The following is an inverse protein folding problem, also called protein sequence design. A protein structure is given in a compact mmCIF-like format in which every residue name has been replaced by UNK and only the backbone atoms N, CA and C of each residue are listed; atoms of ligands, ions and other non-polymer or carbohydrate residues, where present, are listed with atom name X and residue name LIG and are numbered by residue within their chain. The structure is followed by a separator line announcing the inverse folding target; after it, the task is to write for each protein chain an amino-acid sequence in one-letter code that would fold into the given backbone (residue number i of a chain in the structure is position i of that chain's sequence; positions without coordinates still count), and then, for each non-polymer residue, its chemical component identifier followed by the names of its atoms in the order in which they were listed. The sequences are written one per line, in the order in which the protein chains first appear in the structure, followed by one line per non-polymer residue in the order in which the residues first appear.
data_IF_223472622703
#
_entry.id   IF_223472622703
#
_cell.length_a   1.000
_cell.length_b   1.000
_cell.length_c   1.000
_cell.angle_alpha   90.00
_cell.angle_beta   90.00
_cell.angle_gamma   90.00
#
_symmetry.space_group_name_H-M   'P 1'
#
loop_
_entity.id
_entity.type
_entity.pdbx_description
1 polymer ?
#
# COMPACT_ATOMS: atom_id res chain seq x y z
N UNK A 1 18.89 -10.40 16.68
CA UNK A 1 19.76 -8.80 16.53
C UNK A 1 20.73 -9.17 17.68
N UNK A 2 20.69 -8.83 18.66
CA UNK A 2 21.76 -8.48 19.62
C UNK A 2 22.72 -9.94 19.42
N UNK A 3 22.15 -10.99 20.10
CA UNK A 3 22.97 -12.26 20.17
C UNK A 3 23.96 -12.66 18.51
N UNK A 4 23.56 -12.02 17.59
CA UNK A 4 24.29 -12.39 16.30
C UNK A 4 25.18 -11.18 15.59
N UNK A 5 24.58 -9.93 15.89
CA UNK A 5 24.86 -8.41 15.23
C UNK A 5 25.79 -7.58 16.67
N UNK A 6 25.33 -7.58 18.06
CA UNK A 6 25.26 -7.14 18.52
C UNK A 6 24.63 -5.79 18.85
N UNK A 7 23.90 -6.17 18.16
CA UNK A 7 22.93 -4.38 17.78
C UNK A 7 21.54 -4.47 17.67
N UNK A 8 20.89 -4.31 18.72
CA UNK A 8 19.26 -4.11 18.64
C UNK A 8 18.60 -3.39 17.69
N UNK A 9 19.07 -2.53 17.23
CA UNK A 9 18.66 -1.87 16.34
C UNK A 9 18.05 -2.40 14.91
N UNK A 10 18.47 -3.47 14.41
CA UNK A 10 18.48 -4.65 13.39
C UNK A 10 16.85 -5.35 13.81
N UNK A 11 16.76 -5.37 14.77
CA UNK A 11 15.32 -6.02 15.54
C UNK A 11 14.36 -5.52 15.49
N UNK A 12 14.49 -3.98 15.99
CA UNK A 12 13.52 -3.37 15.82
C UNK A 12 13.01 -2.72 14.76
N UNK A 13 14.22 -2.46 13.74
CA UNK A 13 13.39 -2.19 12.32
C UNK A 13 12.93 -3.04 11.94
N UNK A 14 13.60 -4.43 11.82
CA UNK A 14 12.54 -5.87 11.38
C UNK A 14 11.31 -5.66 12.43
N UNK A 15 10.99 -5.41 13.70
CA UNK A 15 10.01 -5.07 14.17
C UNK A 15 8.62 -4.11 14.22
N UNK A 16 9.29 -2.71 13.70
CA UNK A 16 9.01 -1.70 12.81
C UNK A 16 8.02 -2.03 11.71
N UNK A 17 8.82 -2.89 10.85
CA UNK A 17 8.21 -3.37 10.03
C UNK A 17 7.04 -4.24 9.73
N UNK A 18 7.09 -5.27 10.76
CA UNK A 18 5.91 -6.23 10.97
C UNK A 18 4.39 -5.43 11.76
N UNK A 19 4.85 -4.34 12.34
CA UNK A 19 3.76 -3.44 12.92
C UNK A 19 3.38 -2.78 11.52
N UNK A 20 4.16 -2.69 10.97
CA UNK A 20 3.52 -1.49 9.58
C UNK A 20 2.75 -2.50 8.89
N UNK A 21 3.23 -3.70 8.25
CA UNK A 21 2.21 -4.21 7.79
C UNK A 21 1.13 -4.60 8.35
N UNK A 22 1.20 -5.09 10.07
CA UNK A 22 -0.56 -4.89 10.70
C UNK A 22 -1.15 -4.04 10.64
N UNK A 23 -0.77 -2.82 10.64
CA UNK A 23 -1.18 -1.56 10.84
C UNK A 23 -2.19 -1.01 9.62
N UNK A 24 -1.65 -1.73 8.98
CA UNK A 24 -2.34 -1.47 7.18
C UNK A 24 -3.44 -2.12 7.55
N UNK A 25 -3.72 -3.05 8.17
CA UNK A 25 -5.10 -3.93 8.29
C UNK A 25 -6.34 -3.25 8.96
N UNK A 26 -5.90 -2.41 9.75
CA UNK A 26 -7.53 -1.81 10.79
C UNK A 26 -7.46 -0.81 9.49
N UNK A 27 -6.16 -0.16 9.44
CA UNK A 27 -6.46 1.01 8.51
C UNK A 27 -7.11 1.07 7.21
N UNK A 28 -6.90 0.33 6.14
CA UNK A 28 -7.50 0.08 4.89
C UNK A 28 -8.55 -0.11 5.31
N UNK A 29 -9.33 -1.04 6.12
CA UNK A 29 -10.13 -1.54 6.43
C UNK A 29 -11.66 -0.50 7.14
N UNK A 30 -10.78 0.26 8.12
CA UNK A 30 -11.55 1.40 8.19
C UNK A 30 -12.27 2.35 6.70
N UNK A 31 -11.48 2.31 5.66
CA UNK A 31 -11.93 2.91 4.42
C UNK A 31 -12.95 2.18 3.98
N UNK A 32 -12.44 0.88 3.68
CA UNK A 32 -13.43 0.55 2.95
C UNK A 32 -14.28 -0.84 3.20
N UNK A 33 -14.89 -0.82 4.63
CA UNK A 33 -15.54 -1.69 5.63
C UNK A 33 -16.74 -1.41 5.28
N UNK A 34 -17.74 -2.29 5.07
CA UNK A 34 -19.41 -1.91 5.15
C UNK A 34 -19.88 -1.07 6.52
N UNK A 35 -18.99 -1.72 7.65
CA UNK A 35 -19.89 -1.30 9.04
C UNK A 35 -18.62 0.36 9.20
N UNK A 36 -17.99 0.70 8.36
CA UNK A 36 -17.26 1.82 9.18
C UNK A 36 -17.85 3.37 8.60
N UNK A 37 -17.71 4.18 9.04
CA UNK A 37 -18.10 5.79 8.89
C UNK A 37 -17.85 6.17 7.47
N UNK A 38 -16.78 6.30 6.64
CA UNK A 38 -16.66 5.98 5.44
C UNK A 38 -17.21 5.69 4.17
N UNK A 39 -17.33 4.74 4.23
CA UNK A 39 -17.89 3.77 3.68
C UNK A 39 -19.75 3.60 4.18
N UNK A 40 -20.16 4.51 4.82
CA UNK A 40 -21.76 4.60 5.58
C UNK A 40 -22.02 5.49 5.02
N UNK A 41 -20.67 6.79 4.77
CA UNK A 41 -21.07 8.16 3.87
C UNK A 41 -21.12 8.23 2.48
N UNK A 42 -20.30 7.12 1.85
CA UNK A 42 -20.78 6.95 0.41
C UNK A 42 -22.17 5.93 0.66
N UNK A 43 -22.65 5.26 0.97
CA UNK A 43 -24.08 4.80 1.16
C UNK A 43 -24.87 6.04 1.20
N UNK A 44 -25.13 6.46 2.14
CA UNK A 44 -25.89 7.74 2.64
C UNK A 44 -26.04 8.55 1.33
N UNK A 45 -24.76 9.07 0.63
CA UNK A 45 -24.68 9.80 -0.39
C UNK A 45 -25.25 9.57 -1.58
N UNK A 46 -26.11 8.11 -1.72
CA UNK A 46 -26.79 7.61 -2.74
C UNK A 46 -27.79 8.34 -2.91
N UNK A 47 -28.49 8.84 -1.48
CA UNK A 47 -29.72 9.71 -1.58
C UNK A 47 -30.44 10.49 -2.20
N UNK A 48 -29.18 11.36 -2.38
CA UNK A 48 -28.61 12.08 -3.58
C UNK A 48 -28.58 12.61 -5.12
N UNK A 49 -28.11 11.27 -5.32
CA UNK A 49 -27.99 10.84 -6.51
C UNK A 49 -26.41 10.72 -7.18
N UNK A 50 -26.23 10.05 -7.98
CA UNK A 50 -24.86 9.59 -8.32
C UNK A 50 -23.69 10.26 -8.53
N UNK A 51 -23.88 11.44 -8.75
CA UNK A 51 -22.97 12.75 -8.65
C UNK A 51 -22.26 12.86 -6.89
N UNK A 52 -23.08 12.81 -6.40
CA UNK A 52 -22.62 12.81 -4.69
C UNK A 52 -22.39 11.84 -4.35
N UNK A 53 -22.38 10.84 -4.90
CA UNK A 53 -22.43 9.46 -4.35
C UNK A 53 -20.53 9.08 -5.18
N UNK A 54 -20.22 9.45 -6.11
CA UNK A 54 -18.91 9.46 -6.99
C UNK A 54 -18.10 10.46 -6.04
N UNK A 55 -18.72 11.90 -5.62
CA UNK A 55 -18.04 12.57 -5.21
C UNK A 55 -17.28 12.03 -3.74
N UNK A 56 -17.88 11.47 -2.97
CA UNK A 56 -18.06 10.64 -1.43
C UNK A 56 -16.73 9.74 -1.58
N UNK A 57 -17.13 9.04 -2.67
CA UNK A 57 -15.72 7.88 -2.82
C UNK A 57 -14.82 8.63 -2.94
N UNK A 58 -14.43 9.54 -3.71
CA UNK A 58 -13.06 10.39 -4.61
C UNK A 58 -12.56 10.26 -3.12
N UNK A 59 -13.60 11.28 -2.04
CA UNK A 59 -13.07 12.08 -0.95
C UNK A 59 -12.36 10.77 -0.24
N UNK A 60 -13.33 9.51 0.07
CA UNK A 60 -12.65 8.53 0.68
C UNK A 60 -11.37 7.97 0.11
N UNK A 61 -11.44 7.88 -1.03
CA UNK A 61 -9.94 7.84 -1.64
C UNK A 61 -8.67 8.79 -1.48
N UNK A 62 -8.84 9.89 -0.79
CA UNK A 62 -7.90 11.22 -1.23
C UNK A 62 -7.30 10.87 0.64
N UNK A 63 -8.72 10.59 1.55
CA UNK A 63 -8.45 10.88 2.80
C UNK A 63 -7.59 9.26 3.09
N UNK A 64 -7.99 8.54 2.74
CA UNK A 64 -7.10 7.08 3.30
C UNK A 64 -5.54 7.41 2.37
N UNK A 65 -5.55 7.61 1.44
CA UNK A 65 -4.07 7.66 0.77
C UNK A 65 -3.29 8.64 1.77
N UNK A 66 -3.83 9.42 2.46
CA UNK A 66 -3.02 10.43 3.57
C UNK A 66 -2.63 10.04 4.91
N UNK A 67 -3.27 8.92 5.17
CA UNK A 67 -3.80 8.06 6.15
C UNK A 67 -2.48 7.33 6.22
N UNK A 68 -2.31 6.25 5.18
CA UNK A 68 -1.33 5.57 4.54
C UNK A 68 -0.21 6.02 4.32
N UNK A 69 -0.04 7.18 3.96
CA UNK A 69 1.31 7.86 3.97
C UNK A 69 1.77 8.37 4.85
N UNK A 70 1.27 8.67 5.77
CA UNK A 70 1.14 9.35 7.27
C UNK A 70 1.86 7.90 8.10
N UNK A 71 1.32 6.93 8.64
CA UNK A 71 1.99 5.68 8.90
C UNK A 71 3.22 5.01 7.85
N UNK A 72 3.67 5.18 6.61
CA UNK A 72 4.68 4.66 6.17
C UNK A 72 5.83 5.67 6.67
N UNK A 73 5.83 7.00 6.36
CA UNK A 73 6.37 8.03 6.84
C UNK A 73 6.79 8.21 8.55
N UNK A 74 6.62 7.61 9.19
CA UNK A 74 6.19 7.25 10.72
C UNK A 74 7.35 6.17 10.98
N UNK A 75 7.70 5.43 10.15
CA UNK A 75 8.27 4.17 10.07
C UNK A 75 9.92 4.56 9.18
N UNK A 76 10.12 5.78 8.15
CA UNK A 76 10.88 6.38 8.18
C UNK A 76 11.67 7.26 9.02
N UNK A 77 10.81 7.86 9.63
CA UNK A 77 11.43 8.72 11.23
C UNK A 77 11.91 7.97 11.95
N UNK A 78 11.10 7.10 12.48
CA UNK A 78 11.88 5.60 13.57
C UNK A 78 12.96 5.67 12.91
N UNK A 79 13.43 4.78 11.49
CA UNK A 79 15.11 3.95 11.40
C UNK A 79 15.75 5.60 11.34
N UNK A 80 15.17 6.66 10.51
CA UNK A 80 16.81 7.97 11.02
C UNK A 80 16.77 8.39 12.30
N UNK A 81 15.67 8.25 13.30
CA UNK A 81 16.13 8.47 14.74
C UNK A 81 17.00 7.71 15.26
N UNK A 82 16.46 6.18 15.51
CA UNK A 82 17.74 5.31 15.33
C UNK A 82 19.06 5.17 15.12
N UNK A 83 19.13 5.95 14.13
CA UNK A 83 20.85 6.28 13.65
C UNK A 83 21.18 7.17 13.69
N UNK A 84 20.66 8.42 14.49
CA UNK A 84 21.30 9.58 15.10
C UNK A 84 22.25 9.31 16.18
N UNK A 85 23.28 10.24 16.42
CA UNK A 85 23.83 10.44 17.22
C UNK A 85 23.25 10.39 18.90
N UNK A 86 22.98 11.07 18.94
CA UNK A 86 21.97 11.20 20.11
C UNK A 86 21.28 9.92 20.27
N UNK A 87 20.35 8.93 19.94
CA UNK A 87 20.16 7.83 19.75
C UNK A 87 20.67 6.71 19.86
N UNK A 88 21.92 6.79 19.29
CA UNK A 88 23.22 5.45 19.75
C UNK A 88 24.18 5.84 21.51
N UNK A 89 24.04 7.26 21.67
CA UNK A 89 24.04 7.70 22.63
C UNK A 89 22.80 6.87 24.20
N UNK A 90 22.21 7.02 23.83
CA UNK A 90 21.11 6.54 24.64
C UNK A 90 20.81 5.04 25.16
N UNK A 91 20.80 4.73 23.46
CA UNK A 91 20.66 3.52 23.56
C UNK A 91 22.28 2.39 24.25
N UNK A 92 23.03 2.81 24.04
CA UNK A 92 24.53 2.32 24.52
C UNK A 92 24.14 1.40 25.98
N UNK A 93 24.71 -0.08 26.17
CA UNK A 93 25.48 -0.54 25.17
C UNK A 93 24.79 -1.30 24.13
N UNK A 94 23.63 -1.26 24.13
CA UNK A 94 22.47 -2.34 23.50
C UNK A 94 22.95 -1.83 21.91
N UNK A 95 23.34 -1.36 21.30
CA UNK A 95 23.72 -0.40 20.22
C UNK A 95 25.75 -0.33 19.55
N UNK A 96 25.82 -0.59 18.59
CA UNK A 96 27.07 -0.47 18.08
C UNK A 96 27.45 0.91 17.83
N UNK A 97 28.53 1.67 18.48
CA UNK A 97 28.62 2.95 18.10
C UNK A 97 29.55 3.00 17.06
N UNK A 98 29.28 4.40 16.39
CA UNK A 98 30.27 3.90 15.03
C UNK A 98 29.11 4.22 13.73
N UNK A 99 28.30 3.40 14.02
CA UNK A 99 27.30 3.10 12.93
C UNK A 99 25.78 4.21 13.06
N UNK A 100 26.38 5.36 12.63
CA UNK A 100 25.43 6.49 12.58
C UNK A 100 25.14 6.67 11.28
N UNK A 101 24.34 8.22 10.23
CA UNK A 101 24.34 8.52 9.38
C UNK A 101 22.71 8.08 8.32
N UNK A 102 23.50 8.77 7.19
CA UNK A 102 22.33 7.99 6.00
C UNK A 102 22.46 6.49 5.68
N UNK A 103 23.52 6.76 5.21
CA UNK A 103 23.72 5.08 4.54
C UNK A 103 22.83 4.25 5.30
N UNK A 104 23.14 3.98 6.60
CA UNK A 104 22.72 3.09 7.77
C UNK A 104 21.09 3.46 8.10
N UNK A 105 20.85 4.71 8.09
CA UNK A 105 19.07 4.83 8.24
C UNK A 105 18.09 4.24 6.51
N UNK A 106 18.50 4.39 5.42
CA UNK A 106 18.60 3.62 4.19
C UNK A 106 18.48 2.41 4.46
N UNK A 107 19.54 1.24 4.87
CA UNK A 107 19.94 0.12 4.92
C UNK A 107 18.56 -0.08 6.49
N UNK A 108 18.47 0.70 7.12
CA UNK A 108 17.31 0.33 8.36
C UNK A 108 15.85 0.51 7.30
N UNK A 109 15.83 1.22 6.58
CA UNK A 109 14.17 1.39 5.15
C UNK A 109 14.22 -0.09 5.04
N UNK A 110 15.51 -0.75 4.33
CA UNK A 110 15.11 -1.36 3.76
C UNK A 110 14.78 -2.81 4.81
N UNK A 111 15.39 -2.78 5.99
CA UNK A 111 15.17 -3.48 6.58
C UNK A 111 13.84 -3.61 7.17
N UNK A 112 12.75 -2.42 7.54
CA UNK A 112 11.79 -2.52 7.80
C UNK A 112 10.95 -3.05 6.97
N UNK A 113 11.31 -2.79 5.46
CA UNK A 113 10.45 -3.42 3.96
C UNK A 113 10.68 -5.20 4.07
N UNK A 114 11.76 -5.63 4.51
CA UNK A 114 11.81 -6.91 5.07
C UNK A 114 11.31 -7.62 5.85
N UNK A 115 10.97 -6.91 7.13
CA UNK A 115 10.10 -7.13 8.04
C UNK A 115 8.77 -6.75 7.59
N UNK A 116 8.62 -5.94 6.60
CA UNK A 116 6.82 -5.63 6.43
C UNK A 116 6.67 -7.26 5.68
N UNK A 117 7.23 -7.45 4.77
CA UNK A 117 7.18 -8.31 3.79
C UNK A 117 7.49 -10.10 4.40
N UNK A 118 7.83 -10.17 5.81
CA UNK A 118 7.57 -11.26 6.69
C UNK A 118 6.29 -11.95 6.51
N UNK A 119 5.29 -11.13 6.68
CA UNK A 119 3.76 -11.74 6.78
C UNK A 119 3.05 -11.91 5.05
N UNK A 120 3.97 -11.89 4.15
CA UNK A 120 3.82 -12.25 2.74
C UNK A 120 2.18 -13.85 2.28
N UNK A 121 3.28 -14.84 3.42
CA UNK A 121 2.07 -15.54 2.92
C UNK A 121 0.76 -15.69 3.68
N UNK A 122 0.29 -14.47 4.47
CA UNK A 122 -0.91 -14.39 4.69
C UNK A 122 -1.39 -13.34 4.37
N UNK A 123 -0.68 -12.49 3.79
CA UNK A 123 -1.33 -11.39 2.50
C UNK A 123 -1.50 -11.66 1.22
N UNK A 124 -0.71 -12.80 0.76
CA UNK A 124 -1.59 -13.49 -0.34
C UNK A 124 -2.04 -14.58 -0.15
N UNK A 125 -2.65 -15.08 0.77
CA UNK A 125 -3.70 -15.79 1.12
C UNK A 125 -5.01 -15.06 1.17
N UNK A 126 -4.76 -13.58 2.10
CA UNK A 126 -6.22 -12.52 1.96
C UNK A 126 -6.30 -12.24 0.48
N UNK A 127 -5.27 -11.95 -0.37
CA UNK A 127 -5.52 -11.67 -1.59
C UNK A 127 -6.47 -12.82 -2.52
N UNK A 128 -5.96 -14.06 -2.44
CA UNK A 128 -6.63 -15.39 -3.09
C UNK A 128 -7.75 -15.24 -2.54
N UNK A 129 -8.02 -15.10 -1.47
CA UNK A 129 -9.20 -15.17 -0.64
C UNK A 129 -10.13 -14.56 -1.47
N UNK A 130 -10.50 -13.36 -1.64
CA UNK A 130 -11.06 -12.18 -2.55
C UNK A 130 -11.53 -12.62 -3.99
N UNK A 131 -10.86 -13.46 -4.48
CA UNK A 131 -11.45 -13.76 -6.07
C UNK A 131 -11.88 -15.40 -5.86
N UNK A 132 -11.25 -16.08 -4.98
CA UNK A 132 -12.25 -17.19 -4.63
C UNK A 132 -13.93 -17.19 -4.03
N UNK A 133 -14.03 -16.35 -3.01
CA UNK A 133 -15.52 -15.84 -2.27
C UNK A 133 -16.62 -14.90 -3.68
N UNK A 134 -15.90 -14.13 -4.67
CA UNK A 134 -16.34 -13.25 -5.25
C UNK A 134 -17.11 -14.72 -6.53
N UNK A 135 -15.79 -15.58 -7.15
CA UNK A 135 -16.68 -16.45 -7.86
C UNK A 135 -17.84 -17.49 -7.47
N UNK A 136 -17.22 -17.66 -5.87
CA UNK A 136 -18.03 -19.08 -5.26
C UNK A 136 -19.82 -18.38 -5.14
N UNK A 137 -19.74 -16.70 -4.80
CA UNK A 137 -20.93 -16.34 -5.19
C UNK A 137 -21.48 -16.11 -6.35
N UNK A 138 -21.17 -16.10 -7.07
CA UNK A 138 -21.03 -15.55 -8.79
C UNK A 138 -21.96 -17.18 -9.11
N UNK A 139 -21.21 -18.23 -8.49
CA UNK A 139 -21.71 -19.56 -9.16
C UNK A 139 -23.35 -20.04 -8.42
N UNK A 140 -22.92 -19.44 -6.88
CA UNK A 140 -24.73 -19.29 -6.45
C UNK A 140 -25.64 -18.61 -7.27
N UNK A 141 -25.32 -17.36 -7.45
CA UNK A 141 -25.80 -16.18 -8.14
C UNK A 141 -26.81 -17.16 -9.40
N UNK A 142 -25.87 -17.99 -10.64
CA UNK A 142 -26.66 -18.94 -11.95
C UNK A 142 -27.28 -19.73 -11.25
N UNK A 143 -26.93 -20.83 -9.82
CA UNK A 143 -27.39 -21.93 -9.74
C UNK A 143 -28.50 -21.62 -8.76
N UNK A 144 -29.25 -20.81 -8.76
CA UNK A 144 -30.63 -20.46 -7.18
C UNK A 144 -30.95 -21.84 -6.82
N UNK A 145 -31.10 -22.97 -7.54
CA UNK A 145 -31.66 -24.30 -7.52
C UNK A 145 -30.86 -24.87 -6.50
N UNK A 146 -29.51 -25.16 -6.46
CA UNK A 146 -28.58 -26.11 -5.87
C UNK A 146 -28.08 -25.24 -4.25
N UNK A 147 -28.27 -23.70 -3.79
CA UNK A 147 -28.07 -23.15 -2.94
C UNK A 147 -29.46 -23.06 -2.12
N UNK A 148 -29.72 -22.81 -0.74
CA UNK A 148 -30.34 -22.51 0.11
C UNK A 148 -30.02 -20.78 0.37
N UNK A 149 -30.94 -19.76 0.86
CA UNK A 149 -30.52 -19.00 1.03
C UNK A 149 -30.01 -17.97 1.85
N UNK A 150 -29.59 -19.01 3.20
CA UNK A 150 -28.36 -18.97 4.19
C UNK A 150 -27.10 -19.46 3.08
N UNK A 151 -26.89 -20.07 2.85
CA UNK A 151 -25.38 -20.46 1.60
C UNK A 151 -25.07 -19.40 0.49
N UNK A 152 -27.07 -18.59 0.17
CA UNK A 152 -26.29 -17.79 -0.74
C UNK A 152 -25.92 -16.45 -0.06
N UNK A 153 -26.45 -15.55 1.17
CA UNK A 153 -26.09 -15.09 1.98
C UNK A 153 -24.73 -14.86 2.67
N UNK A 154 -24.49 -16.15 2.99
CA UNK A 154 -23.02 -16.53 3.15
C UNK A 154 -22.19 -16.36 2.38
N UNK A 155 -22.40 -16.39 1.38
CA UNK A 155 -21.14 -16.49 0.23
C UNK A 155 -21.50 -14.97 -0.32
N UNK A 156 -22.59 -13.71 -0.10
CA UNK A 156 -22.58 -12.89 -0.41
C UNK A 156 -21.93 -11.80 0.91
N UNK A 157 -21.90 -12.67 2.37
CA UNK A 157 -21.14 -11.87 3.43
C UNK A 157 -19.35 -12.10 2.82
N UNK A 158 -19.23 -13.10 2.04
CA UNK A 158 -17.50 -13.44 1.94
C UNK A 158 -17.15 -12.51 1.20
N UNK A 159 -18.15 -12.23 -0.35
CA UNK A 159 -17.33 -11.25 -0.90
C UNK A 159 -17.18 -9.93 -0.58
N UNK A 160 -18.07 -9.51 -0.01
CA UNK A 160 -17.65 -8.22 0.90
C UNK A 160 -16.66 -8.65 1.64
N UNK A 161 -16.60 -9.27 2.34
CA UNK A 161 -15.26 -9.31 3.16
C UNK A 161 -14.13 -9.36 2.54
N UNK A 162 -14.15 -10.24 1.45
CA UNK A 162 -12.76 -10.42 0.39
C UNK A 162 -13.00 -8.91 -0.46
N UNK A 163 -13.50 -8.17 -0.96
CA UNK A 163 -13.54 -6.84 -1.33
C UNK A 163 -12.68 -5.86 -0.45
N UNK A 164 -12.63 -5.91 0.96
CA UNK A 164 -11.90 -5.50 1.85
C UNK A 164 -10.42 -5.82 2.01
N UNK A 165 -10.36 -7.44 1.76
CA UNK A 165 -9.42 -7.99 2.24
C UNK A 165 -8.14 -7.73 0.72
N UNK A 166 -8.55 -7.64 -0.36
CA UNK A 166 -8.31 -7.36 -1.57
C UNK A 166 -7.68 -5.60 -1.49
N UNK A 167 -8.69 -4.79 -0.67
CA UNK A 167 -7.96 -3.56 -0.21
C UNK A 167 -6.81 -3.40 0.52
N UNK A 168 -6.87 -4.29 1.35
CA UNK A 168 -5.80 -4.72 2.39
C UNK A 168 -4.18 -5.07 1.66
N UNK A 169 -4.50 -5.82 0.68
CA UNK A 169 -3.23 -6.49 -0.01
C UNK A 169 -2.60 -5.43 -1.15
N UNK A 170 -3.52 -4.62 -1.31
CA UNK A 170 -3.13 -3.48 -2.35
C UNK A 170 -2.91 -2.89 -1.35
N UNK A 171 -2.81 -2.12 -0.38
CA UNK A 171 -2.45 -1.07 0.33
C UNK A 171 -1.13 -1.53 1.04
N UNK A 172 -0.86 -2.71 1.24
CA UNK A 172 0.53 -3.45 1.48
C UNK A 172 1.46 -3.47 0.62
N UNK A 173 0.72 -3.95 -0.63
CA UNK A 173 1.92 -3.70 -1.41
C UNK A 173 2.56 -2.41 -2.65
N UNK A 174 1.66 -1.25 -2.50
CA UNK A 174 2.03 -0.33 -2.59
C UNK A 174 3.15 0.39 -1.36
N UNK A 175 2.35 -0.01 -0.57
CA UNK A 175 3.47 0.35 0.82
C UNK A 175 4.81 -0.06 0.66
N UNK A 176 4.93 -1.60 0.44
CA UNK A 176 6.12 -2.51 0.40
C UNK A 176 6.92 -1.54 -1.18
N UNK A 177 6.47 -1.21 -2.35
CA UNK A 177 7.17 -0.52 -2.90
C UNK A 177 7.42 1.18 -2.51
N UNK A 178 6.82 1.30 -2.01
CA UNK A 178 7.41 2.60 -1.55
C UNK A 178 9.06 2.31 -0.93
N UNK A 179 8.52 1.28 0.55
CA UNK A 179 10.50 1.50 0.80
C UNK A 179 11.29 0.56 0.12
N UNK A 180 10.59 0.18 -1.08
CA UNK A 180 11.83 -0.53 -1.68
C UNK A 180 12.80 0.38 -2.90
N UNK A 181 11.43 0.86 -3.30
CA UNK A 181 11.98 2.53 -3.92
C UNK A 181 13.17 3.46 -3.08
N UNK A 182 12.51 3.91 -2.26
CA UNK A 182 13.47 4.80 -1.47
C UNK A 182 14.66 4.13 -0.62
N UNK A 183 14.55 2.50 -0.42
CA UNK A 183 15.72 1.84 -0.44
C UNK A 183 16.82 1.69 -1.66
N UNK A 184 16.20 1.75 -2.71
CA UNK A 184 17.03 1.56 -3.87
C UNK A 184 17.40 2.94 -4.63
N UNK A 185 17.30 3.91 -3.92
CA UNK A 185 17.67 5.71 -4.40
C UNK A 185 19.15 5.35 -4.32
N UNK A 186 19.43 5.09 -2.95
CA UNK A 186 20.49 4.97 -2.10
C UNK A 186 21.49 4.00 -3.47
N UNK A 187 21.74 2.82 -3.60
CA UNK A 187 22.22 1.80 -4.32
C UNK A 187 22.24 2.77 -5.82
N UNK A 188 20.91 3.50 -5.92
CA UNK A 188 21.28 4.02 -7.78
C UNK A 188 22.09 5.23 -7.43
N UNK A 189 21.94 6.07 -6.41
CA UNK A 189 22.68 7.50 -6.60
C UNK A 189 24.40 6.61 -6.21
N UNK A 190 24.63 5.34 -5.38
CA UNK A 190 25.92 4.93 -5.82
C UNK A 190 26.27 4.35 -7.16
N UNK A 191 25.70 3.56 -7.92
CA UNK A 191 25.84 2.73 -9.05
C UNK A 191 25.94 3.42 -10.36
N UNK A 192 24.83 4.86 -10.17
CA UNK A 192 24.65 5.46 -11.49
C UNK A 192 24.99 7.17 -11.54
N UNK A 193 24.74 7.38 -10.28
CA UNK A 193 25.15 9.06 -9.83
C UNK A 193 26.73 9.15 -9.48
N UNK A 194 27.33 8.71 -9.06
CA UNK A 194 28.38 8.84 -7.99
C UNK A 194 29.48 8.56 -9.50
N UNK A 195 29.54 7.56 -10.17
CA UNK A 195 30.52 7.81 -11.45
C UNK A 195 30.56 8.91 -12.23
N UNK A 196 29.19 9.46 -12.40
CA UNK A 196 28.58 10.95 -13.06
C UNK A 196 29.69 12.17 -12.47
N UNK A 197 30.15 12.10 -11.06
CA UNK A 197 30.73 13.17 -10.36
C UNK A 197 30.36 13.65 -9.64
N UNK A 198 28.75 13.15 -9.48
CA UNK A 198 27.78 13.75 -8.28
C UNK A 198 27.95 13.18 -7.33
N UNK A 199 27.64 13.40 -6.16
CA UNK A 199 28.08 13.03 -4.34
C UNK A 199 26.31 12.82 -4.14
N UNK A 200 25.49 14.05 -4.61
CA UNK A 200 24.12 14.07 -4.43
C UNK A 200 23.39 14.41 -5.44
N UNK A 201 21.87 14.33 -5.12
CA UNK A 201 20.90 14.66 -6.12
C UNK A 201 20.13 15.94 -5.47
N UNK A 202 20.56 17.07 -5.75
CA UNK A 202 20.10 18.33 -5.23
C UNK A 202 18.89 18.43 -5.72
N UNK A 203 17.93 19.28 -4.55
CA UNK A 203 16.54 19.22 -5.25
C UNK A 203 16.28 20.58 -5.85
N UNK A 204 17.50 21.20 -5.91
CA UNK A 204 16.92 22.94 -6.11
C UNK A 204 17.99 22.67 -7.43
N UNK A 205 18.21 21.47 -8.16
CA UNK A 205 19.11 21.71 -9.51
C UNK A 205 17.84 20.91 -10.45
N UNK A 206 17.78 22.32 -11.22
CA UNK A 206 16.30 22.19 -12.52
C UNK A 206 16.43 21.10 -13.52
N UNK A 207 17.59 19.98 -13.29
CA UNK A 207 17.61 18.90 -13.60
C UNK A 207 16.72 18.01 -13.09
N UNK A 208 17.04 18.08 -11.43
CA UNK A 208 16.52 16.68 -10.62
C UNK A 208 15.21 16.92 -10.73
N UNK A 209 14.96 18.68 -10.60
CA UNK A 209 13.55 19.53 -10.04
C UNK A 209 12.69 18.88 -11.42
N UNK A 210 13.08 19.14 -12.95
CA UNK A 210 12.43 18.59 -13.97
C UNK A 210 12.02 17.06 -13.71
N UNK A 211 12.62 16.26 -13.54
CA UNK A 211 12.74 14.58 -13.36
C UNK A 211 11.65 14.29 -12.28
N UNK A 212 11.97 15.30 -10.95
CA UNK A 212 10.40 15.15 -10.22
C UNK A 212 9.36 14.95 -10.97
N UNK A 213 9.46 16.51 -11.49
CA UNK A 213 7.86 16.76 -12.11
C UNK A 213 7.36 15.99 -13.42
N UNK A 214 8.04 15.15 -14.05
CA UNK A 214 7.89 14.28 -14.88
C UNK A 214 7.68 12.83 -14.36
N UNK A 215 8.51 12.66 -13.62
CA UNK A 215 7.96 11.33 -12.51
C UNK A 215 6.89 11.46 -11.82
N UNK A 216 6.64 12.37 -11.29
CA UNK A 216 5.20 12.58 -10.60
C UNK A 216 4.20 12.34 -11.32
N UNK A 217 3.96 12.81 -12.71
CA UNK A 217 2.99 12.75 -13.73
C UNK A 217 3.20 11.58 -14.50
N UNK A 218 4.19 10.86 -14.67
CA UNK A 218 3.65 9.36 -15.01
C UNK A 218 2.79 8.46 -14.42
N UNK A 219 2.50 8.49 -13.45
CA UNK A 219 1.26 7.79 -12.75
C UNK A 219 0.08 8.25 -13.02
N UNK A 220 -0.23 9.58 -13.51
CA UNK A 220 -1.56 10.07 -14.17
C UNK A 220 -1.71 9.69 -15.78
N UNK A 221 -0.82 9.97 -16.09
CA UNK A 221 -0.63 9.26 -17.94
C UNK A 221 -1.19 7.47 -17.84
N UNK A 222 -0.35 6.95 -16.73
CA UNK A 222 -0.64 5.35 -17.07
C UNK A 222 -2.15 5.31 -17.11
N UNK A 223 -2.55 6.40 -15.43
CA UNK A 223 -3.87 5.84 -15.25
C UNK A 223 -4.87 5.84 -16.43
N UNK A 224 -4.22 7.37 -17.06
CA UNK A 224 -5.35 7.98 -18.29
C UNK A 224 -5.51 6.86 -19.47
N UNK A 225 -4.31 6.25 -19.77
CA UNK A 225 -4.56 5.12 -20.53
C UNK A 225 -5.10 3.61 -20.42
N UNK A 226 -5.21 3.31 -19.17
CA UNK A 226 -5.25 1.96 -18.37
C UNK A 226 -7.18 2.40 -18.50
N UNK A 227 -7.46 3.59 -17.63
CA UNK A 227 -9.04 4.07 -18.19
C UNK A 227 -9.48 4.54 -19.38
N UNK A 228 -8.98 4.58 -20.13
CA UNK A 228 -9.50 4.70 -21.51
C UNK A 228 -9.68 3.42 -22.25
N UNK A 229 -8.73 2.83 -21.85
CA UNK A 229 -8.75 0.99 -22.86
C UNK A 229 -10.04 0.41 -21.89
N UNK A 230 -10.20 0.36 -20.62
CA UNK A 230 -11.05 -0.25 -19.72
C UNK A 230 -12.67 0.39 -20.42
N UNK A 231 -12.48 1.93 -20.87
CA UNK A 231 -13.50 2.49 -20.89
C UNK A 231 -14.28 1.94 -22.49
N UNK A 232 -13.39 1.88 -23.51
CA UNK A 232 -13.33 1.80 -24.94
C UNK A 232 -13.97 0.02 -24.60
N UNK A 233 -13.21 -0.93 -23.84
CA UNK A 233 -13.71 -2.48 -23.56
C UNK A 233 -14.87 -2.15 -22.93
N UNK A 234 -15.57 -1.66 -21.97
CA UNK A 234 -16.99 -1.96 -21.39
C UNK A 234 -17.68 -0.82 -22.51
N UNK A 235 -17.46 -0.11 -23.24
CA UNK A 235 -18.46 0.17 -24.25
C UNK A 235 -18.84 -0.97 -25.49
N UNK A 236 -17.89 -1.48 -25.58
CA UNK A 236 -18.37 -2.54 -26.65
C UNK A 236 -19.20 -3.48 -25.72
N UNK A 237 -18.66 -3.81 -24.96
CA UNK A 237 -19.51 -5.44 -23.84
C UNK A 237 -20.86 -4.99 -24.22
N UNK A 238 -21.07 -3.36 -23.45
CA UNK A 238 -22.12 -2.74 -23.21
C UNK A 238 -23.99 -2.92 -24.63
N UNK A 239 -22.63 -2.41 -25.47
CA UNK A 239 -23.20 -2.96 -27.09
C UNK A 239 -23.97 -4.18 -27.36
N UNK A 240 -22.56 -5.62 -27.07
CA UNK A 240 -22.72 -6.68 -27.20
C UNK A 240 -24.54 -7.20 -26.63
N UNK A 241 -23.94 -6.95 -24.60
CA UNK A 241 -25.27 -7.28 -24.28
C UNK A 241 -26.33 -6.67 -24.84
N UNK A 242 -26.57 -5.89 -25.31
CA UNK A 242 -27.63 -4.91 -26.15
C UNK A 242 -28.33 -5.26 -26.97
N UNK A 243 -27.45 -6.51 -27.73
CA UNK A 243 -27.75 -6.86 -29.22
C UNK A 243 -28.59 -8.07 -28.46
N UNK A 244 -27.70 -9.01 -27.49
CA UNK A 244 -28.86 -10.35 -27.17
C UNK A 244 -29.79 -10.00 -26.64
N UNK A 245 -30.14 -9.10 -25.44
CA UNK A 245 -31.35 -8.83 -24.97
C UNK A 245 -31.76 -7.44 -25.42
#
# INVERSE_FOLDING_TARGET
SWFYVGDIRFGILIGVGVLLAVSFNPLTSYFTSLKKPPVQEIVKATETGTATMILSGIVAGYESTVAALVVIVTTFGIAWWLFTASAVALLSPFVVVGVEGTIWTLYGIALIGIGMLSHTGNNVAMDAFGPISDNAAGIGELSPGDFDEESRRTMAELDAVGNTTKAITKGIAIASAVIAAVSLFDAFIFVAILPLGLDHLFLDDPRVFSGLLLGAALPWLFSAVNIKAVTRAAGEMVKEVRRQF
#
